data_IF_505442293995
#
_entry.id   IF_505442293995
#
_cell.length_a   1.000
_cell.length_b   1.000
_cell.length_c   1.000
_cell.angle_alpha   90.00
_cell.angle_beta   90.00
_cell.angle_gamma   90.00
#
_symmetry.space_group_name_H-M   'P 1'
#
loop_
_entity.id
_entity.type
_entity.pdbx_description
1 polymer ?
#
# COMPACT_ATOMS: atom_id res chain seq x y z
N UNK A 1 -12.32 9.34 1.74
CA UNK A 1 -13.20 8.42 0.92
C UNK A 1 -14.49 8.27 1.93
N UNK A 2 -15.55 8.41 1.54
CA UNK A 2 -16.78 8.63 2.24
C UNK A 2 -17.01 6.59 2.12
N UNK A 3 -18.19 6.26 3.25
CA UNK A 3 -18.67 4.60 3.26
C UNK A 3 -19.44 4.53 1.87
N UNK A 4 -18.92 3.20 0.94
CA UNK A 4 -19.54 3.03 -0.32
C UNK A 4 -18.72 4.23 -1.56
N UNK A 5 -17.84 4.41 -1.07
CA UNK A 5 -17.04 5.25 -2.45
C UNK A 5 -16.52 3.74 -2.90
N UNK A 6 -15.75 3.96 -4.24
CA UNK A 6 -13.96 3.22 -4.90
C UNK A 6 -13.30 3.64 -4.99
N UNK A 7 -11.95 3.48 -4.46
CA UNK A 7 -11.14 4.11 -4.89
C UNK A 7 -10.55 2.87 -5.69
N UNK A 8 -10.29 3.10 -6.73
CA UNK A 8 -9.50 2.58 -8.38
C UNK A 8 -8.00 3.08 -8.34
N UNK A 9 -6.90 2.17 -8.64
CA UNK A 9 -5.83 2.64 -8.63
C UNK A 9 -4.89 1.85 -9.71
N UNK A 10 -4.88 2.00 -10.71
CA UNK A 10 -4.64 1.41 -11.88
C UNK A 10 -3.12 1.74 -12.35
N UNK A 11 -2.49 0.83 -12.93
CA UNK A 11 -0.96 0.91 -12.84
C UNK A 11 -1.07 0.98 -14.38
N UNK A 12 -0.21 2.33 -15.30
CA UNK A 12 -0.35 2.67 -16.51
C UNK A 12 0.44 1.96 -16.83
N UNK A 13 1.87 1.35 -16.52
CA UNK A 13 3.10 0.94 -17.00
C UNK A 13 3.26 -0.40 -16.50
N UNK A 14 2.67 -0.94 -15.67
CA UNK A 14 2.89 -1.82 -14.98
C UNK A 14 4.56 -1.78 -14.11
N UNK A 15 4.41 -2.71 -13.14
CA UNK A 15 5.73 -2.79 -12.29
C UNK A 15 5.62 -2.06 -11.29
N UNK A 16 4.98 -0.93 -11.21
CA UNK A 16 4.88 0.10 -10.15
C UNK A 16 3.76 -0.09 -9.14
N UNK A 17 4.93 0.12 -7.84
CA UNK A 17 4.11 -0.13 -6.60
C UNK A 17 3.44 1.32 -6.20
N UNK A 18 2.23 1.14 -5.45
CA UNK A 18 1.75 2.13 -4.55
C UNK A 18 1.48 1.51 -3.36
N UNK A 19 2.20 2.95 -2.17
CA UNK A 19 1.94 2.16 -1.11
C UNK A 19 0.61 2.89 -0.48
N UNK A 20 0.21 2.58 0.84
CA UNK A 20 -1.30 2.60 1.09
C UNK A 20 -1.57 2.55 2.13
N UNK A 21 -1.82 4.04 3.22
CA UNK A 21 -2.82 3.65 4.27
C UNK A 21 -3.67 4.18 4.30
N UNK A 22 -4.42 3.85 5.27
CA UNK A 22 -6.10 4.34 5.77
C UNK A 22 -5.97 4.61 7.27
N UNK A 23 -7.20 5.21 7.58
CA UNK A 23 -7.64 6.12 9.07
C UNK A 23 -8.87 6.14 9.08
N UNK A 24 -9.59 6.09 10.42
CA UNK A 24 -11.19 5.99 10.07
C UNK A 24 -10.85 7.81 10.27
N UNK A 25 -12.00 8.37 9.49
CA UNK A 25 -12.16 9.95 9.94
C UNK A 25 -12.52 10.51 10.96
N UNK A 26 -13.53 9.62 11.47
CA UNK A 26 -13.95 10.18 13.12
C UNK A 26 -12.82 9.79 14.27
N UNK A 27 -12.11 8.82 14.12
CA UNK A 27 -10.97 8.48 15.11
C UNK A 27 -9.47 8.36 14.61
N UNK A 28 -9.00 9.30 14.27
CA UNK A 28 -7.38 9.06 13.60
C UNK A 28 -6.36 8.26 14.20
N UNK A 29 -6.44 7.28 15.21
CA UNK A 29 -5.75 6.83 15.95
C UNK A 29 -6.01 5.21 15.87
N UNK A 30 -7.57 5.35 14.96
CA UNK A 30 -8.49 3.89 14.30
C UNK A 30 -7.25 3.90 13.24
N UNK A 31 -6.48 3.45 12.86
CA UNK A 31 -6.24 2.98 11.25
C UNK A 31 -5.93 1.37 11.04
N UNK A 32 -5.19 1.61 9.30
CA UNK A 32 -5.02 0.34 9.18
C UNK A 32 -4.00 -0.53 10.14
N UNK A 33 -4.46 -1.89 9.92
CA UNK A 33 -3.21 -2.78 10.85
C UNK A 33 -2.80 -3.95 9.89
N UNK A 34 -1.70 -4.43 9.40
CA UNK A 34 -1.54 -5.59 8.68
C UNK A 34 -1.66 -7.01 9.73
N UNK A 35 -0.81 -6.63 10.78
CA UNK A 35 -1.22 -7.97 11.42
C UNK A 35 -2.89 -8.71 11.78
N UNK A 36 -3.95 -7.78 12.22
CA UNK A 36 -5.26 -8.11 11.73
C UNK A 36 -5.57 -8.40 10.20
N UNK A 37 -5.30 -7.54 9.54
CA UNK A 37 -5.59 -7.91 8.22
C UNK A 37 -4.53 -9.50 7.87
N UNK A 38 -3.88 -9.56 8.23
CA UNK A 38 -3.57 -10.94 7.70
C UNK A 38 -3.94 -11.87 8.51
N UNK A 39 -3.95 -12.04 9.97
CA UNK A 39 -4.74 -12.76 10.84
C UNK A 39 -5.99 -12.81 10.57
N UNK A 40 -7.47 -12.25 9.55
CA UNK A 40 -8.51 -12.07 9.84
C UNK A 40 -8.73 -12.56 8.30
N UNK A 41 -7.68 -12.49 7.43
CA UNK A 41 -8.07 -12.81 6.22
C UNK A 41 -7.42 -14.32 6.23
N UNK A 42 -6.40 -14.81 6.88
CA UNK A 42 -5.66 -16.01 6.82
C UNK A 42 -4.91 -16.55 5.63
N UNK A 43 -4.43 -14.80 5.44
CA UNK A 43 -3.62 -15.03 4.12
C UNK A 43 -2.55 -13.50 4.43
N UNK A 44 -1.31 -14.16 4.07
CA UNK A 44 -0.10 -12.93 3.93
C UNK A 44 -0.21 -12.26 2.83
N UNK A 45 -0.71 -12.41 1.52
CA UNK A 45 -1.08 -11.73 0.56
C UNK A 45 -2.41 -11.12 0.11
N UNK A 46 -2.55 -10.13 -0.71
CA UNK A 46 -3.95 -9.31 -0.41
C UNK A 46 -4.20 -9.07 -2.17
N UNK A 47 -5.38 -9.49 -2.61
CA UNK A 47 -6.00 -9.66 -3.36
C UNK A 47 -7.98 -9.20 -3.60
N UNK A 48 -8.01 -9.96 -4.46
CA UNK A 48 -9.82 -9.95 -4.82
C UNK A 48 -10.41 -10.60 -3.68
N UNK A 49 -11.36 -9.96 -2.84
CA UNK A 49 -12.09 -10.21 -1.81
C UNK A 49 -11.60 -10.35 0.00
N UNK A 50 -10.32 -9.78 -0.43
CA UNK A 50 -9.11 -9.51 0.90
C UNK A 50 -9.33 -8.30 1.71
N UNK A 51 -9.77 -7.92 2.58
CA UNK A 51 -10.75 -6.86 3.72
C UNK A 51 -9.44 -6.63 4.73
N UNK A 52 -9.42 -5.07 4.37
CA UNK A 52 -8.46 -4.68 5.02
C UNK A 52 -9.27 -3.98 6.30
N UNK A 53 -8.64 -4.18 7.62
CA UNK A 53 -8.64 -4.00 9.15
C UNK A 53 -7.35 -3.23 9.79
N UNK A 54 -8.92 -2.53 10.63
CA UNK A 54 -8.12 -1.27 11.72
C UNK A 54 -7.53 -1.82 12.60
N UNK A 55 -6.69 -1.07 13.41
CA UNK A 55 -5.67 -1.64 15.21
C UNK A 55 -7.07 -1.91 15.79
N UNK A 56 -8.43 -1.49 15.70
CA UNK A 56 -9.65 -1.95 16.40
C UNK A 56 -10.46 -2.65 15.89
N UNK A 57 -10.18 -4.15 15.01
CA UNK A 57 -10.39 -4.76 14.13
C UNK A 57 -12.15 -4.30 13.76
N UNK A 58 -11.43 -3.32 13.33
CA UNK A 58 -12.87 -2.45 12.23
C UNK A 58 -12.75 -2.76 11.10
N UNK A 59 -13.20 -3.12 10.20
CA UNK A 59 -13.53 -3.39 8.55
C UNK A 59 -13.06 -1.53 7.95
N UNK A 60 -12.48 -1.67 7.09
CA UNK A 60 -11.98 -0.16 6.40
C UNK A 60 -12.58 -0.32 5.41
N UNK A 61 -11.68 -1.30 4.34
CA UNK A 61 -12.00 -1.65 3.25
C UNK A 61 -12.27 -2.88 2.94
N UNK A 62 -12.48 -3.30 1.52
CA UNK A 62 -12.22 -4.90 0.93
C UNK A 62 -12.13 -4.44 -0.42
N UNK A 63 -11.16 -5.17 -1.46
CA UNK A 63 -10.48 -5.08 -2.66
C UNK A 63 -11.94 -5.72 -3.31
N UNK A 64 -12.64 -5.75 -3.93
CA UNK A 64 -13.92 -5.81 -4.76
C UNK A 64 -13.60 -6.24 -6.07
N UNK A 65 -12.38 -5.38 -6.65
CA UNK A 65 -11.80 -5.98 -8.11
C UNK A 65 -10.55 -6.07 -7.72
N UNK A 66 -9.83 -6.95 -8.93
CA UNK A 66 -8.40 -6.95 -8.71
C UNK A 66 -7.93 -7.90 -9.95
N UNK A 67 -6.67 -6.93 -10.83
CA UNK A 67 -6.59 -8.20 -12.35
C UNK A 67 -5.51 -8.65 -12.18
N UNK A 68 -4.67 -8.38 -10.88
CA UNK A 68 -3.34 -8.32 -10.67
C UNK A 68 -3.04 -9.62 -9.62
N UNK A 69 -3.22 -9.52 -8.29
CA UNK A 69 -3.47 -10.96 -7.32
C UNK A 69 -1.77 -9.98 -6.21
N UNK A 70 -1.57 -10.81 -5.60
CA UNK A 70 -0.81 -10.99 -4.80
C UNK A 70 0.02 -9.54 -4.24
N UNK A 71 -0.52 -8.79 -3.54
CA UNK A 71 -0.22 -7.54 -3.21
C UNK A 71 0.08 -7.72 -1.99
N UNK A 72 1.31 -7.17 -1.33
CA UNK A 72 2.59 -7.29 -0.25
C UNK A 72 1.67 -6.46 1.26
N UNK A 73 2.21 -7.04 2.27
CA UNK A 73 2.03 -6.21 3.01
C UNK A 73 2.69 -6.54 4.17
N UNK A 74 3.97 -7.05 4.27
CA UNK A 74 4.86 -7.32 5.31
C UNK A 74 6.07 -6.28 4.91
N UNK A 75 6.52 -5.86 3.96
CA UNK A 75 8.06 -5.23 3.14
C UNK A 75 8.24 -4.15 3.83
N UNK A 76 6.99 -3.29 4.25
CA UNK A 76 6.70 -1.92 4.59
C UNK A 76 7.07 -0.71 3.62
N UNK A 77 7.14 0.56 3.48
CA UNK A 77 7.46 1.60 2.69
C UNK A 77 8.95 1.90 2.65
N UNK A 78 9.32 2.03 1.43
CA UNK A 78 10.79 2.81 1.40
C UNK A 78 11.12 4.07 2.22
N UNK A 79 12.64 4.60 2.97
CA UNK A 79 12.89 5.25 3.12
C UNK A 79 14.43 5.76 2.68
N UNK A 80 14.76 6.97 3.09
CA UNK A 80 16.28 7.40 2.64
C UNK A 80 17.37 6.56 3.60
N UNK A 81 16.93 6.35 4.82
CA UNK A 81 17.74 5.55 5.90
C UNK A 81 17.51 3.70 5.26
N UNK A 82 16.57 3.42 5.48
CA UNK A 82 16.38 1.96 4.94
C UNK A 82 17.70 1.39 3.35
N UNK A 83 17.21 2.46 2.82
CA UNK A 83 18.02 2.55 1.20
C UNK A 83 19.47 2.52 1.81
N UNK A 84 19.90 3.52 2.42
CA UNK A 84 21.00 3.84 2.68
C UNK A 84 21.54 2.60 3.46
N UNK A 85 20.79 1.46 4.38
CA UNK A 85 21.37 0.44 5.15
C UNK A 85 21.39 -0.71 4.33
N UNK A 86 20.58 -0.91 2.92
CA UNK A 86 20.25 -1.98 1.92
C UNK A 86 21.31 -1.81 1.45
N UNK A 87 21.31 -0.64 0.83
CA UNK A 87 22.26 -0.62 -1.15
C UNK A 87 23.22 0.13 -0.37
N UNK A 88 23.68 0.89 0.62
CA UNK A 88 24.96 1.97 0.71
C UNK A 88 24.71 3.34 -0.35
N UNK A 89 23.20 3.27 -0.71
CA UNK A 89 23.07 4.93 -1.13
C UNK A 89 21.22 4.91 -1.79
N UNK A 90 20.93 6.12 -1.37
CA UNK A 90 19.65 6.46 -1.20
C UNK A 90 19.21 7.07 -3.12
N UNK A 91 17.78 6.86 -3.47
CA UNK A 91 17.50 8.08 -4.35
C UNK A 91 16.85 9.75 -3.61
N UNK A 92 17.08 9.49 -2.72
CA UNK A 92 17.20 10.95 -2.20
C UNK A 92 15.97 11.14 -1.89
N UNK A 93 15.18 10.72 -1.77
CA UNK A 93 12.98 10.38 -1.31
C UNK A 93 12.89 8.83 -1.07
N UNK A 94 11.47 8.73 -0.41
CA UNK A 94 10.94 7.29 0.06
C UNK A 94 9.52 7.90 0.23
N UNK A 95 8.80 6.88 0.07
CA UNK A 95 7.73 6.14 0.15
C UNK A 95 7.28 7.06 1.65
N UNK A 96 8.33 6.91 2.92
CA UNK A 96 8.09 7.41 4.26
C UNK A 96 8.06 8.64 4.09
N UNK A 97 8.70 9.41 3.35
CA UNK A 97 8.50 10.95 3.30
C UNK A 97 7.40 11.60 2.32
N UNK A 98 7.04 10.79 1.48
CA UNK A 98 5.94 10.94 1.17
C UNK A 98 4.68 11.03 2.30
N UNK A 99 4.61 9.75 2.68
CA UNK A 99 3.53 9.63 3.50
C UNK A 99 3.43 10.93 4.82
N UNK A 100 5.12 11.55 5.48
CA UNK A 100 4.87 12.39 6.40
C UNK A 100 4.38 13.71 5.94
N UNK A 101 4.64 13.89 4.50
CA UNK A 101 4.23 15.24 3.44
C UNK A 101 2.67 15.21 3.48
N UNK A 102 1.91 14.18 3.25
CA UNK A 102 0.76 13.67 3.45
C UNK A 102 0.50 14.19 4.76
N UNK A 103 0.58 13.22 5.50
CA UNK A 103 0.05 12.84 7.23
C UNK A 103 0.26 14.22 7.87
N UNK A 104 0.70 14.89 7.63
CA UNK A 104 1.42 16.54 8.68
C UNK A 104 -0.23 17.20 8.28
N UNK A 105 -0.48 17.11 7.01
CA UNK A 105 -1.96 18.30 7.06
C UNK A 105 -3.43 17.99 7.49
N UNK A 106 -2.77 16.35 8.17
CA UNK A 106 -3.76 15.72 9.06
C UNK A 106 -3.68 16.32 10.76
N UNK A 107 -2.24 16.96 11.19
CA UNK A 107 -1.85 16.78 12.53
C UNK A 107 -1.61 15.54 12.62
N UNK A 108 -1.13 14.62 11.73
CA UNK A 108 -0.36 13.43 12.14
C UNK A 108 0.99 13.52 11.62
N UNK A 109 1.76 12.39 12.18
CA UNK A 109 3.45 12.70 12.08
C UNK A 109 3.88 11.23 11.61
N UNK A 110 5.37 11.30 11.93
CA UNK A 110 6.37 9.76 11.42
C UNK A 110 5.78 8.74 11.96
N UNK A 111 5.25 8.85 13.12
CA UNK A 111 5.24 7.51 14.38
C UNK A 111 3.52 6.92 13.82
N UNK A 112 2.80 7.70 12.72
CA UNK A 112 1.76 7.46 12.51
C UNK A 112 1.91 6.96 10.79
N UNK A 113 2.79 6.90 10.44
CA UNK A 113 3.56 5.92 9.48
C UNK A 113 3.74 4.44 10.47
N UNK A 114 2.79 3.17 9.64
CA UNK A 114 3.39 1.88 9.87
C UNK A 114 3.11 1.59 9.05
N UNK A 115 3.45 -0.45 8.99
CA UNK A 115 3.35 -1.37 8.01
C UNK A 115 1.78 -1.15 7.48
N UNK A 116 2.28 -0.68 5.92
CA UNK A 116 1.20 -0.41 4.87
C UNK A 116 1.04 -1.12 3.74
N UNK A 117 -0.09 -1.43 3.07
CA UNK A 117 -0.58 -2.01 1.88
C UNK A 117 0.52 -1.44 0.66
N UNK A 118 1.16 -2.42 -0.03
CA UNK A 118 2.09 -2.66 -1.16
C UNK A 118 1.81 -2.76 -2.33
N UNK A 119 0.18 -1.94 -2.60
CA UNK A 119 -0.08 -2.60 -4.08
C UNK A 119 0.60 -2.93 -5.48
N UNK A 120 0.42 -3.70 -6.37
CA UNK A 120 1.24 -4.11 -7.14
C UNK A 120 2.87 -4.80 -7.04
N UNK A 121 2.69 -4.34 -5.95
CA UNK A 121 4.58 -5.48 -5.65
C UNK A 121 4.15 -6.49 -4.90
N UNK A 122 4.93 -7.45 -5.57
CA UNK A 122 5.22 -8.86 -5.25
C UNK A 122 6.90 -9.06 -4.32
N UNK A 123 6.14 -9.66 -3.22
CA UNK A 123 6.81 -10.41 -1.93
C UNK A 123 6.46 -11.19 -1.99
N UNK A 124 7.57 -12.55 -3.00
CA UNK A 124 7.25 -13.83 -2.29
C UNK A 124 8.25 -13.87 -0.79
N UNK A 125 7.31 -14.91 -0.19
CA UNK A 125 7.82 -15.82 1.23
C UNK A 125 8.15 -17.50 0.79
N UNK A 126 9.67 -17.00 0.98
CA UNK A 126 9.94 -18.69 0.53
C UNK A 126 9.55 -19.72 1.99
N UNK A 127 9.62 -20.88 1.45
CA UNK A 127 9.02 -22.11 2.78
C UNK A 127 10.38 -21.63 3.89
N UNK A 128 11.34 -21.37 3.48
CA UNK A 128 12.15 -20.76 4.38
C UNK A 128 11.73 -19.94 5.29
N UNK A 129 11.21 -18.88 5.20
CA UNK A 129 10.45 -17.60 5.58
C UNK A 129 11.07 -16.47 4.95
N UNK A 130 12.41 -16.84 4.20
CA UNK A 130 12.88 -15.94 3.35
C UNK A 130 11.86 -14.89 2.24
N UNK A 131 12.20 -13.69 1.81
CA UNK A 131 11.51 -12.41 1.76
C UNK A 131 12.22 -11.69 0.79
N UNK A 132 11.76 -11.30 -0.44
CA UNK A 132 12.99 -10.00 -1.06
C UNK A 132 11.72 -9.20 -2.03
N UNK A 133 12.00 -8.52 -2.75
CA UNK A 133 11.35 -7.52 -3.56
C UNK A 133 11.27 -8.37 -4.57
N UNK A 134 10.73 -8.64 -5.59
CA UNK A 134 10.70 -9.61 -6.69
C UNK A 134 9.97 -8.85 -7.85
N UNK A 135 10.61 -8.68 -9.16
CA UNK A 135 9.65 -8.27 -10.19
C UNK A 135 8.17 -8.17 -10.29
N UNK A 136 7.85 -7.07 -10.54
CA UNK A 136 6.41 -6.74 -10.80
C UNK A 136 5.60 -7.60 -11.38
N UNK A 137 4.39 -8.46 -10.86
CA UNK A 137 3.51 -8.88 -11.86
C UNK A 137 2.61 -8.11 -12.10
N UNK A 138 2.28 -6.76 -11.89
CA UNK A 138 1.80 -6.15 -13.01
C UNK A 138 1.70 -6.04 -14.22
N UNK A 139 0.87 -5.69 -14.96
CA UNK A 139 1.04 -5.63 -16.52
C UNK A 139 0.60 -4.12 -16.59
N UNK A 140 0.64 -2.72 -17.87
CA UNK A 140 -0.12 -1.89 -18.03
C UNK A 140 -1.51 -2.19 -18.10
N UNK A 141 -2.20 -1.12 -17.36
CA UNK A 141 -3.55 -1.13 -17.05
C UNK A 141 -4.08 -1.80 -16.26
N UNK A 142 -3.77 -2.56 -15.21
CA UNK A 142 -3.73 -3.57 -14.29
C UNK A 142 -4.67 -2.85 -13.13
N UNK A 143 -5.26 -2.80 -12.61
CA UNK A 143 -6.30 -2.17 -11.63
C UNK A 143 -6.56 -3.15 -10.35
N UNK A 144 -6.61 -2.60 -8.65
CA UNK A 144 -7.75 -2.61 -7.71
C UNK A 144 -8.56 -2.00 -7.45
N UNK A 145 -9.51 -2.01 -7.28
CA UNK A 145 -10.71 -1.62 -6.63
C UNK A 145 -11.10 -2.22 -4.83
N UNK A 146 -11.03 -0.43 -4.50
CA UNK A 146 -10.87 -0.77 -2.82
C UNK A 146 -12.31 0.27 -2.53
N UNK A 147 -13.66 -0.76 -1.76
CA UNK A 147 -14.51 -0.35 -1.52
C UNK A 147 -14.46 0.91 0.15
N UNK A 148 -14.61 1.54 0.10
CA UNK A 148 -14.69 1.65 1.74
C UNK A 148 -15.93 1.52 2.62
N UNK A 149 -15.01 0.67 3.65
CA UNK A 149 -16.80 0.49 4.61
C UNK A 149 -17.52 1.36 5.55
N UNK A 150 -16.28 2.24 5.52
CA UNK A 150 -16.53 3.24 6.87
C UNK A 150 -15.96 4.28 5.85
N UNK A 151 -16.10 5.58 6.73
CA UNK A 151 -15.00 6.95 6.13
C UNK A 151 -13.97 6.94 6.67
N UNK A 152 -13.49 7.36 5.71
CA UNK A 152 -11.72 7.31 5.60
C UNK A 152 -10.83 8.21 5.37
N UNK A 153 -10.23 8.74 5.73
CA UNK A 153 -8.54 9.34 4.94
C UNK A 153 -7.76 8.15 4.63
N UNK A 154 -7.97 8.24 3.04
CA UNK A 154 -7.17 7.38 2.44
C UNK A 154 -5.39 8.54 1.85
N UNK A 155 -4.34 7.77 2.54
CA UNK A 155 -3.10 8.51 1.75
C UNK A 155 -2.37 7.22 1.11
N UNK A 156 -1.98 7.77 -0.13
CA UNK A 156 -1.00 7.46 -1.23
C UNK A 156 0.13 7.82 -1.09
N UNK A 157 1.50 6.69 -1.40
CA UNK A 157 2.91 7.16 -1.85
C UNK A 157 2.76 6.41 -3.02
N UNK A 158 2.75 7.03 -4.62
CA UNK A 158 3.19 6.58 -5.66
C UNK A 158 5.03 6.37 -5.45
N UNK A 159 5.39 4.76 -5.33
CA UNK A 159 6.40 4.60 -5.11
C UNK A 159 7.65 5.24 -5.86
N UNK A 160 9.40 5.81 -5.38
CA UNK A 160 9.91 6.55 -5.93
C UNK A 160 11.20 5.64 -6.36
N UNK A 161 10.56 4.50 -5.86
CA UNK A 161 12.31 3.72 -5.77
C UNK A 161 12.82 3.12 -7.40
N UNK A 162 14.21 3.50 -7.57
CA UNK A 162 15.00 3.19 -8.92
C UNK A 162 16.03 2.22 -7.61
N UNK A 163 16.15 1.26 -7.23
CA UNK A 163 17.04 0.51 -6.55
C UNK A 163 16.83 -0.95 -6.41
N UNK A 164 15.66 -1.03 -6.38
CA UNK A 164 15.00 -2.23 -6.45
C UNK A 164 13.53 -2.65 -7.54
N UNK A 165 13.00 -4.07 -7.45
CA UNK A 165 11.76 -4.28 -8.38
C UNK A 165 10.38 -3.41 -7.91
N UNK A 166 10.85 -2.55 -7.00
CA UNK A 166 9.38 -2.29 -6.37
C UNK A 166 8.68 -1.35 -7.41
N UNK A 167 9.68 -0.73 -8.38
CA UNK A 167 8.91 0.09 -9.43
C UNK A 167 9.25 -0.19 -10.66
N UNK A 168 9.85 -1.27 -10.52
CA UNK A 168 10.79 -1.94 -11.63
C UNK A 168 11.78 -1.34 -12.27
N UNK A 169 13.08 -0.77 -11.63
CA UNK A 169 14.02 0.18 -11.66
C UNK A 169 13.34 1.56 -12.54
N UNK A 170 12.10 1.62 -13.00
CA UNK A 170 12.18 3.02 -13.42
C UNK A 170 10.43 3.91 -12.82
N UNK A 171 10.49 4.66 -11.95
CA UNK A 171 9.79 4.72 -11.38
C UNK A 171 7.98 5.28 -12.50
N UNK A 172 6.90 4.94 -12.57
CA UNK A 172 5.99 5.45 -13.83
C UNK A 172 4.71 5.88 -12.93
N UNK A 173 3.91 6.55 -13.22
CA UNK A 173 2.46 6.96 -12.88
C UNK A 173 1.73 6.04 -12.68
N UNK A 174 1.09 6.24 -11.42
CA UNK A 174 -0.12 6.07 -10.93
C UNK A 174 -1.67 6.63 -11.16
N UNK A 175 -2.57 6.00 -11.32
CA UNK A 175 -3.85 6.89 -11.44
C UNK A 175 -4.69 6.41 -10.29
N UNK A 176 -5.53 7.15 -9.97
CA UNK A 176 -6.10 6.97 -8.58
C UNK A 176 -7.67 7.75 -8.93
N UNK A 177 -8.46 7.00 -8.86
CA UNK A 177 -10.17 7.22 -9.39
C UNK A 177 -10.69 6.91 -8.48
N UNK A 178 -11.85 8.30 -7.90
CA UNK A 178 -12.50 8.22 -7.08
C UNK A 178 -13.99 8.07 -7.02
N UNK A 179 -15.00 6.90 -7.26
CA UNK A 179 -16.30 6.63 -7.81
C UNK A 179 -17.28 6.10 -6.59
N UNK A 180 -18.63 6.08 -7.38
CA UNK A 180 -19.59 5.37 -6.48
C UNK A 180 -20.28 4.59 -7.38
N UNK A 181 -21.05 3.46 -6.87
CA UNK A 181 -22.00 2.52 -8.07
C UNK A 181 -23.20 3.70 -7.96
#
# INVERSE_FOLDING_TARGET
MRKGEILRLVDLEGQQAIDFLCFSADDLADRYNAANTIKLNRNIYLGKGSELWSVRARKMMTIIEDTCGSHDTLYGCCSVEVDDIRFGKNNGRGCQGNFEFELAKHGLSEKDVVANVNFFMYVPVEASGDLAIAPGISKPTDYVDLRAEMDLLAVLSNCPEALNNAAGFKPTPIRAIVYSL
#
